data_IF_935053929229
#
_entry.id   IF_935053929229
#
_cell.length_a   1.000
_cell.length_b   1.000
_cell.length_c   1.000
_cell.angle_alpha   90.00
_cell.angle_beta   90.00
_cell.angle_gamma   90.00
#
_symmetry.space_group_name_H-M   'P 1'
#
loop_
_entity.id
_entity.type
_entity.pdbx_description
1 polymer ?
#
# COMPACT_ATOMS: atom_id res chain seq x y z
N UNK A 1 -10.16 1.77 11.66
CA UNK A 1 -9.76 2.17 13.24
C UNK A 1 -10.48 3.44 12.49
N UNK A 2 -10.54 4.31 11.94
CA UNK A 2 -11.27 5.54 12.79
C UNK A 2 -13.29 5.69 12.76
N UNK A 3 -13.32 4.49 11.39
CA UNK A 3 -15.43 4.22 11.99
C UNK A 3 -15.50 3.25 13.31
N UNK A 4 -14.61 2.57 13.35
CA UNK A 4 -14.47 2.13 15.02
C UNK A 4 -14.60 2.81 16.20
N UNK A 5 -13.52 3.88 15.65
CA UNK A 5 -12.94 4.93 16.62
C UNK A 5 -14.52 6.20 17.19
N UNK A 6 -15.29 6.47 15.80
CA UNK A 6 -16.20 7.46 15.83
C UNK A 6 -17.43 7.19 15.67
N UNK A 7 -18.21 5.97 15.07
CA UNK A 7 -19.46 5.43 14.94
C UNK A 7 -19.63 4.68 16.38
N UNK A 8 -18.42 4.09 17.16
CA UNK A 8 -18.83 3.04 18.81
C UNK A 8 -19.27 1.82 18.34
N UNK A 9 -18.64 1.33 17.02
CA UNK A 9 -19.31 0.02 16.48
C UNK A 9 -18.03 -0.77 17.36
N UNK A 10 -18.69 -2.08 18.44
CA UNK A 10 -17.91 -2.47 19.58
C UNK A 10 -16.79 -3.77 18.23
N UNK A 11 -15.45 -2.94 18.81
CA UNK A 11 -14.35 -3.80 17.44
C UNK A 11 -14.66 -5.10 17.24
N UNK A 12 -15.43 -6.40 18.23
CA UNK A 12 -15.36 -7.82 17.81
C UNK A 12 -16.68 -7.50 16.64
N UNK A 13 -17.46 -6.51 16.58
CA UNK A 13 -18.70 -6.88 15.34
C UNK A 13 -17.79 -5.77 13.92
N UNK A 14 -16.01 -6.09 14.00
CA UNK A 14 -15.76 -5.31 12.85
C UNK A 14 -14.64 -6.60 12.24
N UNK A 15 -14.97 -6.73 10.77
CA UNK A 15 -13.81 -7.50 9.91
C UNK A 15 -13.03 -6.51 9.58
N UNK A 16 -11.36 -6.61 9.11
CA UNK A 16 -10.30 -6.42 8.73
C UNK A 16 -10.25 -7.11 7.47
N UNK A 17 -11.04 -6.83 6.11
CA UNK A 17 -10.70 -7.39 5.27
C UNK A 17 -9.31 -6.22 4.59
N UNK A 18 -8.47 -7.35 3.54
CA UNK A 18 -7.52 -6.62 2.60
C UNK A 18 -8.85 -6.25 1.24
N UNK A 19 -7.80 -5.21 0.73
CA UNK A 19 -8.37 -4.95 -0.72
C UNK A 19 -8.73 -5.93 -1.68
N UNK A 20 -9.67 -7.34 -1.96
CA UNK A 20 -9.36 -7.85 -2.76
C UNK A 20 -9.41 -7.44 -3.96
N UNK A 21 -9.18 -8.51 -5.11
CA UNK A 21 -9.18 -8.49 -6.73
C UNK A 21 -10.01 -9.70 -7.10
N UNK A 22 -10.70 -9.85 -8.15
CA UNK A 22 -11.26 -10.57 -8.84
C UNK A 22 -10.40 -11.74 -9.43
N UNK A 23 -9.90 -12.75 -8.63
CA UNK A 23 -9.50 -14.09 -10.01
C UNK A 23 -10.31 -14.18 -11.14
N UNK A 24 -11.40 -14.60 -11.34
CA UNK A 24 -12.77 -14.69 -12.12
C UNK A 24 -11.88 -13.76 -13.46
N UNK A 25 -12.16 -12.22 -13.05
CA UNK A 25 -11.91 -11.38 -13.95
C UNK A 25 -10.03 -11.38 -14.48
N UNK A 26 -9.47 -11.66 -13.76
CA UNK A 26 -7.82 -11.55 -14.27
C UNK A 26 -7.12 -12.70 -14.54
N UNK A 27 -7.49 -13.81 -13.31
CA UNK A 27 -6.97 -14.81 -13.83
C UNK A 27 -7.50 -16.01 -14.99
N UNK A 28 -8.25 -15.67 -15.67
CA UNK A 28 -8.89 -16.55 -16.80
C UNK A 28 -8.34 -16.12 -18.45
N UNK A 29 -6.98 -17.35 -18.31
CA UNK A 29 -6.39 -17.19 -19.83
C UNK A 29 -5.61 -16.58 -20.47
N UNK A 30 -4.00 -16.70 -20.15
CA UNK A 30 -3.36 -16.34 -21.24
C UNK A 30 -3.56 -16.33 -22.35
N UNK A 31 -3.83 -17.68 -22.69
CA UNK A 31 -3.62 -18.83 -24.47
C UNK A 31 -3.87 -17.48 -25.35
N UNK A 32 -5.66 -17.18 -24.98
CA UNK A 32 -6.44 -16.14 -25.95
C UNK A 32 -5.88 -14.71 -25.76
N UNK A 33 -4.83 -14.55 -24.88
CA UNK A 33 -4.47 -13.04 -25.33
C UNK A 33 -3.41 -12.61 -26.19
N UNK A 34 -2.43 -13.80 -26.40
CA UNK A 34 -1.08 -13.71 -27.22
C UNK A 34 -1.45 -13.46 -28.47
N UNK A 35 -2.75 -13.54 -29.26
CA UNK A 35 -3.09 -13.55 -30.87
C UNK A 35 -3.19 -11.87 -31.25
N UNK A 36 -3.48 -11.41 -29.76
CA UNK A 36 -3.59 -9.88 -30.26
C UNK A 36 -2.80 -8.55 -29.90
N UNK A 37 -0.93 -9.47 -29.62
CA UNK A 37 0.21 -8.65 -28.69
C UNK A 37 0.51 -7.83 -29.68
N UNK A 38 0.09 -7.63 -30.75
CA UNK A 38 0.31 -6.30 -31.63
C UNK A 38 -0.05 -5.19 -30.70
N UNK A 39 -1.12 -4.76 -29.74
CA UNK A 39 -1.51 -4.01 -29.67
C UNK A 39 -1.36 -3.23 -28.41
N UNK A 40 -0.01 -3.76 -27.66
CA UNK A 40 -0.01 -3.62 -26.19
C UNK A 40 1.52 -3.70 -26.28
N UNK A 41 2.62 -3.12 -27.31
CA UNK A 41 3.72 -3.11 -27.45
C UNK A 41 4.18 -1.90 -26.30
N UNK A 42 4.51 -2.06 -25.32
CA UNK A 42 5.35 -1.97 -24.39
C UNK A 42 6.43 -2.86 -23.16
N UNK A 43 7.02 -2.61 -23.15
CA UNK A 43 8.29 -3.15 -21.70
C UNK A 43 7.29 -2.33 -20.37
N UNK A 44 7.11 -1.51 -20.25
CA UNK A 44 6.60 -0.46 -18.84
C UNK A 44 5.88 -0.12 -19.02
N UNK A 45 4.40 -0.46 -18.09
CA UNK A 45 3.20 0.00 -18.20
C UNK A 45 2.71 1.08 -17.33
N UNK A 46 2.23 2.24 -16.95
CA UNK A 46 1.50 2.55 -16.22
C UNK A 46 0.43 2.76 -16.09
N UNK A 47 -0.61 2.05 -15.35
CA UNK A 47 -2.04 2.33 -16.17
C UNK A 47 -3.24 2.75 -14.48
N UNK A 48 -3.30 3.68 -14.32
CA UNK A 48 -3.86 4.92 -13.61
C UNK A 48 -4.28 6.29 -14.15
N UNK A 49 -5.44 6.20 -13.42
CA UNK A 49 -6.37 7.62 -13.75
C UNK A 49 -6.23 9.12 -12.97
N UNK A 50 -4.55 9.15 -12.68
CA UNK A 50 -4.43 10.27 -12.53
C UNK A 50 -3.06 11.19 -13.27
N UNK A 51 -3.92 11.20 -14.44
CA UNK A 51 -2.93 12.21 -15.33
C UNK A 51 -2.96 13.79 -15.48
N UNK A 52 -3.86 14.35 -14.80
CA UNK A 52 -4.46 15.84 -14.41
C UNK A 52 -2.98 16.05 -13.22
N UNK A 53 -2.36 16.65 -13.80
CA UNK A 53 -0.91 17.11 -12.63
C UNK A 53 -1.69 17.72 -10.85
N UNK A 54 -0.34 17.71 -10.55
CA UNK A 54 -0.84 18.08 -9.14
C UNK A 54 -1.60 19.43 -9.06
N UNK A 55 -0.80 20.07 -9.96
CA UNK A 55 -1.05 21.39 -10.01
C UNK A 55 -2.81 22.32 -10.46
N UNK A 56 -2.68 21.26 -11.68
CA UNK A 56 -4.16 21.72 -12.33
C UNK A 56 -5.15 21.23 -11.58
N UNK A 57 -5.22 20.03 -10.66
CA UNK A 57 -5.93 19.31 -9.71
C UNK A 57 -6.26 20.36 -8.48
N UNK A 58 -4.88 21.12 -7.44
CA UNK A 58 -5.24 22.02 -6.68
C UNK A 58 -6.09 23.43 -7.81
N UNK A 59 -5.79 23.94 -8.65
CA UNK A 59 -6.37 25.01 -9.39
C UNK A 59 -8.06 24.68 -9.51
N UNK A 60 -8.13 23.41 -10.24
CA UNK A 60 -9.60 22.96 -10.84
C UNK A 60 -10.27 22.68 -8.91
N UNK A 61 -9.40 22.32 -8.04
CA UNK A 61 -10.31 22.42 -6.60
C UNK A 61 -10.60 23.35 -5.86
N UNK A 62 -9.39 24.69 -6.05
CA UNK A 62 -9.89 25.70 -6.05
C UNK A 62 -11.30 26.53 -7.15
N UNK A 63 -11.39 26.50 -7.98
CA UNK A 63 -12.10 27.02 -8.69
C UNK A 63 -13.82 25.99 -8.32
N UNK A 64 -13.43 24.84 -8.17
CA UNK A 64 -14.85 24.41 -7.40
C UNK A 64 -15.16 24.73 -5.86
N UNK A 65 -14.37 25.59 -5.06
CA UNK A 65 -14.28 26.07 -3.76
C UNK A 65 -14.76 27.23 -3.75
N UNK A 66 -14.64 28.14 -4.96
CA UNK A 66 -14.60 29.49 -4.95
C UNK A 66 -16.05 30.39 -4.41
N UNK A 67 -17.10 29.56 -3.82
CA UNK A 67 -18.11 30.03 -2.90
C UNK A 67 -17.77 29.60 -1.45
N UNK A 68 -16.56 29.48 -1.38
CA UNK A 68 -16.19 29.27 0.32
C UNK A 68 -14.61 29.63 0.51
N UNK A 69 -14.49 31.38 0.98
CA UNK A 69 -13.37 31.15 0.84
C UNK A 69 -12.42 30.95 1.98
N UNK A 70 -13.20 31.00 2.96
CA UNK A 70 -11.86 30.18 3.91
C UNK A 70 -11.58 29.08 3.47
N UNK A 71 -12.36 27.85 2.81
CA UNK A 71 -11.52 26.66 2.06
C UNK A 71 -10.48 27.04 1.02
N UNK A 72 -10.84 28.01 0.36
CA UNK A 72 -10.14 28.45 -0.79
C UNK A 72 -8.75 28.50 -0.05
N UNK A 73 -8.78 29.71 1.17
CA UNK A 73 -7.48 30.38 1.68
C UNK A 73 -6.66 28.71 2.31
N UNK A 74 -7.64 27.89 2.76
CA UNK A 74 -7.23 26.72 3.56
C UNK A 74 -6.36 25.89 2.39
N UNK A 75 -7.06 25.80 1.11
CA UNK A 75 -6.16 25.21 -0.08
C UNK A 75 -4.91 25.70 -0.36
N UNK A 76 -5.11 27.20 -0.90
CA UNK A 76 -4.19 28.06 -1.22
C UNK A 76 -2.56 27.89 -0.09
N UNK A 77 -2.68 27.79 1.51
CA UNK A 77 -1.77 27.51 2.56
C UNK A 77 -1.56 26.14 2.48
N UNK A 78 -1.81 24.98 2.29
CA UNK A 78 -1.66 23.93 3.02
C UNK A 78 -1.28 22.85 1.32
N UNK A 79 -1.68 23.28 0.15
CA UNK A 79 -1.09 22.56 -1.19
C UNK A 79 -0.07 22.61 -1.65
N UNK A 80 0.53 23.50 -1.06
CA UNK A 80 2.00 23.45 -1.50
C UNK A 80 3.00 23.01 -0.09
N UNK A 81 2.67 23.14 1.02
CA UNK A 81 3.44 22.47 1.95
C UNK A 81 2.97 20.66 1.95
N UNK A 82 1.83 20.92 1.72
CA UNK A 82 1.73 19.11 1.46
C UNK A 82 2.87 18.43 0.63
N UNK A 83 3.34 19.29 -1.12
CA UNK A 83 3.93 18.96 -1.87
C UNK A 83 5.29 19.29 -1.38
N UNK A 84 5.70 19.56 -0.81
CA UNK A 84 7.10 19.88 -0.14
C UNK A 84 6.80 18.88 1.01
N UNK A 85 6.08 18.73 1.65
CA UNK A 85 6.47 17.29 2.71
C UNK A 85 6.60 16.02 1.90
N UNK A 86 6.13 15.78 0.83
CA UNK A 86 6.56 14.58 0.07
C UNK A 86 8.21 14.89 -0.75
N UNK A 87 9.02 16.59 -0.69
CA UNK A 87 10.26 15.90 -1.72
C UNK A 87 11.31 15.05 -0.52
N UNK A 88 11.33 14.69 0.55
CA UNK A 88 11.81 13.53 1.04
C UNK A 88 11.11 12.79 1.39
N UNK A 89 11.19 11.50 1.02
CA UNK A 89 10.41 10.14 1.21
C UNK A 89 11.04 9.01 2.40
N UNK A 90 12.34 9.52 2.51
CA UNK A 90 13.12 8.62 3.91
C UNK A 90 12.77 8.98 5.24
N UNK A 91 12.51 9.95 5.47
CA UNK A 91 12.52 10.82 6.94
C UNK A 91 11.75 10.74 8.07
N UNK A 92 10.38 10.29 7.72
CA UNK A 92 9.14 10.32 8.42
C UNK A 92 7.79 9.44 7.78
N UNK A 93 7.20 9.13 8.56
CA UNK A 93 6.20 8.22 7.61
C UNK A 93 4.99 9.26 7.46
N UNK A 94 4.95 9.22 5.50
CA UNK A 94 4.10 10.02 5.51
C UNK A 94 2.52 10.77 6.09
N UNK A 95 1.73 9.90 6.77
CA UNK A 95 0.60 10.14 7.52
C UNK A 95 0.66 11.07 8.50
N UNK A 96 1.54 11.14 9.05
CA UNK A 96 2.11 11.66 10.64
C UNK A 96 2.82 13.13 10.16
N UNK A 97 3.42 13.50 9.03
CA UNK A 97 4.17 14.74 7.99
C UNK A 97 2.71 15.46 7.99
N UNK A 98 1.45 14.67 7.12
CA UNK A 98 0.84 15.07 6.32
C UNK A 98 -0.35 15.52 7.41
N UNK A 99 -0.07 15.22 8.73
CA UNK A 99 -0.99 15.23 9.90
C UNK A 99 -0.72 16.80 10.61
N UNK A 100 0.55 16.75 10.64
CA UNK A 100 1.44 17.84 11.07
C UNK A 100 0.89 19.26 10.45
N UNK A 101 1.46 18.88 9.41
CA UNK A 101 1.42 19.83 8.12
C UNK A 101 -0.23 20.39 8.24
N UNK A 102 -1.48 19.87 8.34
CA UNK A 102 -2.73 20.05 8.25
C UNK A 102 -2.80 21.03 9.31
N UNK A 103 -2.48 20.54 11.01
CA UNK A 103 -2.53 20.60 12.42
C UNK A 103 -1.83 22.31 12.28
N UNK A 104 -1.04 22.38 11.71
CA UNK A 104 0.19 23.91 11.51
C UNK A 104 -0.33 24.92 10.96
N UNK A 105 -0.78 24.36 9.41
CA UNK A 105 -1.73 25.68 8.48
C UNK A 105 -3.30 25.79 9.60
N UNK A 106 -3.70 25.05 10.00
CA UNK A 106 -4.67 25.17 10.58
C UNK A 106 -4.96 26.14 11.54
N UNK A 107 -3.69 26.33 12.41
CA UNK A 107 -3.18 26.80 13.33
C UNK A 107 -2.88 28.57 13.08
N UNK A 108 -2.13 28.53 11.90
CA UNK A 108 -1.71 29.40 11.24
C UNK A 108 -3.24 30.52 10.87
N UNK A 109 -4.21 29.77 9.72
CA UNK A 109 -5.00 30.67 9.86
C UNK A 109 -6.22 30.83 11.06
N UNK A 110 -5.42 30.64 12.29
CA UNK A 110 -6.64 30.59 13.53
C UNK A 110 -7.86 29.85 13.02
N UNK A 111 -7.84 28.98 12.80
CA UNK A 111 -8.47 27.43 12.34
C UNK A 111 -9.05 26.80 13.61
N UNK A 112 -10.22 26.52 14.06
CA UNK A 112 -10.25 25.06 15.00
C UNK A 112 -9.61 23.88 14.54
N UNK A 113 -8.80 23.18 15.43
CA UNK A 113 -7.63 21.96 14.82
C UNK A 113 -8.33 20.80 16.04
N UNK A 114 -9.96 20.42 15.05
CA UNK A 114 -10.18 19.46 16.08
C UNK A 114 -10.04 17.83 14.94
N UNK A 115 -9.94 17.06 15.77
CA UNK A 115 -9.43 15.59 14.92
C UNK A 115 -9.96 15.21 13.22
N UNK A 116 -11.83 15.78 13.95
CA UNK A 116 -12.70 15.78 12.43
C UNK A 116 -12.10 16.19 11.37
N UNK A 117 -11.87 17.56 11.80
CA UNK A 117 -11.35 18.66 10.80
C UNK A 117 -10.22 18.06 10.25
N UNK A 118 -8.92 17.43 11.07
CA UNK A 118 -8.14 16.88 10.27
C UNK A 118 -8.51 15.98 9.32
N UNK A 119 -9.43 14.72 9.93
CA UNK A 119 -9.58 13.67 8.72
C UNK A 119 -10.26 14.13 8.03
N UNK A 120 -11.31 15.42 7.75
CA UNK A 120 -11.86 16.13 6.60
C UNK A 120 -11.04 16.21 6.06
N UNK A 121 -9.91 17.51 6.44
CA UNK A 121 -8.81 17.32 5.48
C UNK A 121 -8.09 16.21 4.71
N UNK A 122 -8.00 15.16 5.56
CA UNK A 122 -6.66 14.35 5.12
C UNK A 122 -7.54 13.61 4.05
N UNK A 123 -9.21 13.45 3.75
CA UNK A 123 -9.63 12.78 2.51
C UNK A 123 -9.74 13.83 1.56
N UNK A 124 -10.26 14.59 2.28
CA UNK A 124 -10.65 15.86 1.01
C UNK A 124 -9.38 16.55 -0.14
N UNK A 125 -8.17 16.50 0.88
CA UNK A 125 -7.25 17.53 0.18
C UNK A 125 -5.61 16.59 0.21
N UNK A 126 -5.10 16.20 1.73
CA UNK A 126 -3.99 16.07 2.10
C UNK A 126 -3.53 14.30 0.94
N UNK A 127 -4.56 13.48 0.91
CA UNK A 127 -4.41 12.40 0.38
C UNK A 127 -4.50 12.11 -1.04
N UNK A 128 -5.52 12.59 -1.52
CA UNK A 128 -5.99 13.14 -3.12
C UNK A 128 -4.31 13.92 -3.67
N UNK A 129 -4.06 14.44 -3.17
CA UNK A 129 -2.99 15.57 -3.72
C UNK A 129 -1.42 15.09 -3.64
N UNK A 130 -1.54 13.67 -2.12
CA UNK A 130 -0.09 13.51 -2.53
C UNK A 130 -0.26 11.81 -2.77
N UNK A 131 -0.98 11.57 -2.97
CA UNK A 131 -1.40 10.31 -4.04
C UNK A 131 -1.38 10.74 -5.77
N UNK A 132 -1.43 11.92 -6.00
CA UNK A 132 -1.19 12.68 -7.48
C UNK A 132 0.09 12.82 -7.60
N UNK A 133 1.38 13.33 -6.18
CA UNK A 133 2.42 13.80 -6.52
C UNK A 133 3.65 12.55 -6.94
N UNK A 134 2.79 11.42 -5.67
CA UNK A 134 3.81 10.43 -5.90
C UNK A 134 3.68 9.64 -7.20
N UNK A 135 2.62 9.94 -7.52
CA UNK A 135 2.35 9.28 -9.08
C UNK A 135 3.05 9.64 -10.18
N UNK A 136 2.77 10.97 -10.19
CA UNK A 136 3.56 12.09 -11.20
C UNK A 136 4.87 11.56 -11.45
N UNK A 137 5.66 11.89 -9.74
CA UNK A 137 7.38 11.65 -9.63
C UNK A 137 7.33 10.38 -9.93
N UNK A 138 6.52 9.22 -10.10
CA UNK A 138 7.28 7.96 -10.53
C UNK A 138 6.92 7.97 -12.27
N UNK A 139 6.47 8.48 -12.73
CA UNK A 139 5.98 8.78 -14.02
C UNK A 139 7.09 9.52 -14.52
N UNK A 140 7.42 10.69 -14.10
CA UNK A 140 8.68 11.43 -14.14
C UNK A 140 10.14 10.54 -14.59
N UNK A 141 10.24 9.42 -12.92
CA UNK A 141 11.47 8.30 -13.21
C UNK A 141 11.31 7.46 -14.62
N UNK A 142 10.23 7.33 -14.64
CA UNK A 142 9.80 5.94 -15.77
C UNK A 142 10.40 6.69 -16.89
N UNK A 143 9.86 7.89 -17.50
CA UNK A 143 9.59 8.42 -18.44
C UNK A 143 11.32 8.36 -18.55
N UNK A 144 12.10 9.23 -17.83
CA UNK A 144 13.89 9.81 -18.20
C UNK A 144 14.56 7.69 -17.90
N UNK A 145 14.29 7.16 -18.10
CA UNK A 145 14.56 5.85 -17.38
C UNK A 145 14.26 4.97 -19.14
N UNK A 146 13.34 5.03 -19.59
CA UNK A 146 12.85 4.44 -20.65
C UNK A 146 13.34 5.29 -22.12
N UNK A 147 13.70 6.38 -21.87
CA UNK A 147 14.40 7.49 -22.76
C UNK A 147 16.08 7.07 -22.88
N UNK A 148 17.01 6.93 -21.29
CA UNK A 148 18.13 6.63 -21.55
C UNK A 148 18.53 5.27 -21.75
N UNK A 149 17.58 4.18 -21.63
CA UNK A 149 17.68 3.05 -21.74
C UNK A 149 16.99 2.78 -23.32
N UNK A 150 16.27 3.28 -24.19
CA UNK A 150 15.32 3.27 -25.21
C UNK A 150 13.88 1.88 -25.18
N UNK A 151 13.95 1.73 -23.25
CA UNK A 151 12.93 1.35 -23.36
C UNK A 151 11.32 1.61 -23.34
N UNK A 152 9.85 1.33 -23.90
CA UNK A 152 9.09 1.84 -24.63
C UNK A 152 8.09 1.62 -23.47
N UNK A 153 7.62 2.67 -22.91
CA UNK A 153 6.85 3.42 -21.78
C UNK A 153 5.12 3.94 -22.15
N UNK A 154 4.19 3.22 -22.13
CA UNK A 154 2.93 3.44 -21.80
C UNK A 154 2.15 3.90 -20.50
N UNK A 155 1.30 5.03 -20.59
CA UNK A 155 1.05 5.43 -19.82
C UNK A 155 -0.89 5.82 -19.93
N UNK A 156 -1.27 4.71 -19.52
CA UNK A 156 -2.75 4.45 -19.65
C UNK A 156 -3.73 4.92 -18.23
N UNK A 157 -4.41 6.02 -19.16
CA UNK A 157 -5.44 6.66 -18.11
C UNK A 157 -5.71 8.06 -18.59
N UNK A 158 -6.90 8.42 -17.70
CA UNK A 158 -7.41 9.85 -18.44
C UNK A 158 -6.44 11.12 -17.76
N UNK A 159 -6.11 12.05 -18.81
CA UNK A 159 -5.54 12.95 -18.77
C UNK A 159 -3.64 13.18 -19.28
N UNK A 160 -2.85 12.17 -19.48
CA UNK A 160 -1.75 12.02 -19.95
C UNK A 160 -1.38 12.64 -21.08
N UNK A 161 -2.16 12.72 -21.73
CA UNK A 161 -2.14 13.50 -23.35
C UNK A 161 -1.73 14.56 -22.86
N UNK A 162 -2.99 15.56 -22.07
CA UNK A 162 -2.84 17.02 -21.64
C UNK A 162 -1.28 17.22 -21.00
N UNK A 163 -0.64 16.87 -20.66
CA UNK A 163 0.37 17.09 -20.10
C UNK A 163 1.78 17.14 -20.95
N UNK A 164 2.21 18.07 -21.98
CA UNK A 164 3.12 18.00 -22.64
C UNK A 164 4.55 17.32 -22.42
N UNK A 165 4.65 17.05 -21.22
CA UNK A 165 6.02 16.26 -20.76
C UNK A 165 5.74 14.89 -20.93
N UNK A 166 4.25 14.59 -20.93
CA UNK A 166 3.83 13.00 -20.45
C UNK A 166 3.39 12.76 -22.26
N UNK A 167 2.87 13.31 -23.12
CA UNK A 167 1.84 13.24 -23.95
C UNK A 167 2.23 12.15 -24.76
N UNK A 168 3.72 12.30 -25.13
CA UNK A 168 4.14 11.03 -26.15
C UNK A 168 4.06 9.34 -25.39
N UNK A 169 3.61 9.22 -24.17
CA UNK A 169 3.73 8.38 -24.09
C UNK A 169 1.88 7.51 -23.53
N UNK A 170 1.02 8.97 -23.84
CA UNK A 170 -0.11 8.54 -23.77
C UNK A 170 -0.52 7.03 -24.45
N UNK A 171 -0.86 6.13 -23.49
CA UNK A 171 -1.49 4.89 -24.30
C UNK A 171 -3.11 4.60 -24.37
N UNK A 172 -3.71 5.76 -24.02
CA UNK A 172 -5.04 5.87 -24.11
C UNK A 172 -5.93 5.33 -22.50
N UNK A 173 -7.45 5.65 -22.68
CA UNK A 173 -7.76 4.56 -21.40
C UNK A 173 -8.39 3.33 -21.74
N UNK A 174 -7.21 2.87 -20.57
CA UNK A 174 -8.05 1.42 -20.41
C UNK A 174 -9.29 0.91 -19.70
N UNK A 175 -9.86 -0.06 -20.47
CA UNK A 175 -11.26 -0.35 -19.74
C UNK A 175 -10.99 -1.42 -18.63
N UNK A 176 -11.55 -1.53 -17.71
CA UNK A 176 -11.17 -2.65 -16.48
C UNK A 176 -11.46 -3.70 -16.79
N UNK A 177 -10.50 -5.08 -16.93
CA UNK A 177 -11.19 -6.07 -17.12
C UNK A 177 -10.11 -6.47 -18.07
N UNK A 178 -10.62 -7.34 -19.53
CA UNK A 178 -9.83 -7.97 -20.35
C UNK A 178 -8.76 -6.91 -21.25
N UNK A 179 -9.32 -5.62 -21.23
CA UNK A 179 -7.98 -4.60 -21.66
C UNK A 179 -7.08 -4.26 -20.90
N UNK A 180 -7.55 -4.63 -19.38
CA UNK A 180 -6.72 -3.81 -18.80
C UNK A 180 -5.49 -5.13 -18.44
N UNK A 181 -6.52 -6.44 -18.08
CA UNK A 181 -5.56 -8.02 -17.56
C UNK A 181 -4.51 -8.24 -18.91
N UNK A 182 -4.85 -7.67 -20.20
CA UNK A 182 -4.00 -8.18 -21.18
C UNK A 182 -3.27 -7.13 -20.95
N UNK A 183 -3.15 -5.95 -21.15
CA UNK A 183 -2.01 -5.02 -20.57
C UNK A 183 -0.96 -5.39 -19.59
N UNK A 184 -1.04 -6.01 -18.75
CA UNK A 184 -0.18 -6.64 -17.31
C UNK A 184 0.18 -7.59 -17.98
N UNK A 185 -0.64 -8.40 -18.68
CA UNK A 185 0.14 -9.82 -19.11
C UNK A 185 1.14 -9.78 -20.38
N UNK A 186 0.74 -8.40 -20.67
CA UNK A 186 1.93 -8.51 -22.11
C UNK A 186 3.00 -7.59 -21.66
N UNK A 187 3.29 -6.77 -20.55
CA UNK A 187 3.97 -5.44 -20.39
C UNK A 187 5.37 -6.38 -19.15
N UNK A 188 6.29 -5.90 -19.73
CA UNK A 188 7.64 -6.76 -18.71
C UNK A 188 7.56 -6.26 -17.01
N UNK A 189 6.82 -5.19 -17.23
CA UNK A 189 6.64 -4.64 -15.64
C UNK A 189 5.95 -3.56 -15.97
N UNK A 190 5.14 -3.77 -14.52
CA UNK A 190 3.86 -2.52 -14.49
C UNK A 190 4.28 -1.82 -12.96
N UNK A 191 4.19 -0.26 -12.95
CA UNK A 191 4.28 0.68 -12.09
C UNK A 191 3.75 0.95 -11.07
N UNK A 192 3.62 1.28 -9.26
CA UNK A 192 2.42 1.22 -8.99
C UNK A 192 3.40 2.27 -8.29
N UNK A 193 2.24 3.30 -7.93
CA UNK A 193 3.21 4.40 -6.33
C UNK A 193 1.18 4.83 -6.45
N UNK A 194 1.74 4.27 -4.82
CA UNK A 194 0.16 5.15 -4.06
C UNK A 194 0.89 5.40 -2.29
N UNK A 195 -0.48 5.82 -1.30
CA UNK A 195 -0.15 6.13 -0.15
C UNK A 195 0.21 4.84 0.40
N UNK A 196 -0.35 3.64 0.16
CA UNK A 196 -0.31 2.26 0.38
C UNK A 196 -0.06 1.23 -0.49
N UNK A 197 1.38 0.81 -0.17
CA UNK A 197 1.45 -0.41 -0.98
C UNK A 197 0.65 -1.50 -1.28
N UNK A 198 0.14 -1.76 -0.65
CA UNK A 198 -1.28 -3.01 -0.92
C UNK A 198 -2.49 -2.38 -1.53
N UNK A 199 -2.76 -2.64 -3.22
CA UNK A 199 -3.99 -1.84 -3.40
C UNK A 199 -4.18 -2.61 -5.18
N UNK A 200 -5.33 -2.49 -4.92
CA UNK A 200 -6.27 -3.81 -5.38
C UNK A 200 -5.73 -3.87 -6.72
N UNK A 201 -5.26 -2.58 -7.53
CA UNK A 201 -4.63 -3.17 -8.87
C UNK A 201 -3.39 -3.54 -8.42
N UNK A 202 -2.44 -3.82 -7.74
CA UNK A 202 -1.14 -4.78 -7.56
C UNK A 202 -1.58 -6.43 -7.70
N UNK A 203 -2.57 -6.81 -7.22
CA UNK A 203 -3.69 -7.75 -7.08
C UNK A 203 -3.97 -8.34 -8.13
N UNK A 204 -4.58 -7.36 -9.00
CA UNK A 204 -4.86 -7.57 -10.54
C UNK A 204 -3.84 -7.42 -11.42
N UNK A 205 -2.66 -7.00 -10.88
CA UNK A 205 -1.78 -7.00 -12.19
C UNK A 205 -1.22 -8.30 -11.56
N UNK A 206 -0.71 -9.00 -10.48
CA UNK A 206 -0.49 -10.38 -9.92
C UNK A 206 -1.41 -11.39 -10.89
N UNK A 207 -2.50 -11.40 -10.62
CA UNK A 207 -3.52 -12.13 -11.28
C UNK A 207 -3.66 -12.74 -12.78
N UNK A 208 -3.66 -10.99 -13.15
CA UNK A 208 -3.13 -11.10 -14.97
C UNK A 208 -1.84 -11.69 -15.27
N UNK A 209 -1.56 -11.83 -13.92
CA UNK A 209 0.41 -12.74 -14.77
C UNK A 209 1.50 -11.34 -15.28
N UNK A 210 1.13 -10.69 -14.63
CA UNK A 210 1.87 -9.25 -14.94
C UNK A 210 2.80 -8.88 -13.70
N UNK A 211 4.15 -8.12 -14.09
CA UNK A 211 4.95 -8.10 -12.67
C UNK A 211 5.02 -6.56 -12.02
N UNK A 212 4.17 -6.42 -11.14
CA UNK A 212 4.44 -5.43 -10.62
C UNK A 212 6.11 -4.54 -9.65
N UNK A 213 6.25 -3.38 -10.01
CA UNK A 213 7.03 -2.83 -9.55
C UNK A 213 6.46 -1.96 -8.81
N UNK A 214 6.65 -1.32 -7.30
CA UNK A 214 6.23 -0.72 -6.31
C UNK A 214 7.11 0.15 -5.61
N UNK A 215 6.10 1.46 -5.03
CA UNK A 215 7.11 2.68 -4.66
C UNK A 215 6.97 2.00 -3.14
N UNK A 216 7.69 1.55 -2.08
CA UNK A 216 8.13 1.48 -1.14
C UNK A 216 8.67 2.80 0.02
N UNK A 217 7.92 3.04 0.61
CA UNK A 217 7.95 3.84 1.79
C UNK A 217 8.28 3.68 3.13
N UNK A 218 9.24 4.28 3.88
CA UNK A 218 8.87 3.82 5.55
C UNK A 218 7.87 3.54 6.11
N UNK A 219 6.64 4.22 5.60
CA UNK A 219 5.48 3.86 6.31
C UNK A 219 4.58 2.66 6.28
N UNK A 220 5.32 1.52 4.68
CA UNK A 220 5.06 0.51 4.35
C UNK A 220 5.66 -0.53 5.22
N UNK A 221 6.51 -0.17 5.98
CA UNK A 221 7.30 -0.74 7.33
C UNK A 221 6.13 -0.83 8.23
N UNK A 222 5.43 0.55 8.83
CA UNK A 222 4.74 0.28 9.86
C UNK A 222 3.56 -1.07 10.04
N UNK A 223 3.36 -1.41 8.49
CA UNK A 223 1.94 -2.21 8.13
C UNK A 223 3.03 -3.85 8.40
N UNK A 224 3.72 -3.97 8.03
CA UNK A 224 4.72 -5.00 8.11
C UNK A 224 4.64 -5.03 10.01
N UNK A 225 5.48 -4.31 10.81
CA UNK A 225 5.10 -3.85 12.18
C UNK A 225 3.89 -4.42 12.52
N UNK A 226 2.65 -4.00 12.14
CA UNK A 226 1.75 -3.85 13.18
C UNK A 226 1.08 -5.46 12.95
N UNK A 227 1.29 -6.05 11.80
CA UNK A 227 1.17 -7.73 11.44
C UNK A 227 2.40 -8.54 12.59
N UNK A 228 3.35 -7.91 12.49
CA UNK A 228 4.66 -8.60 13.58
C UNK A 228 3.71 -8.48 15.44
N UNK A 229 3.06 -7.41 15.56
CA UNK A 229 2.81 -6.90 17.00
C UNK A 229 1.90 -8.25 17.12
N UNK A 230 0.71 -8.29 16.36
CA UNK A 230 -0.26 -9.32 15.89
C UNK A 230 0.36 -10.91 16.02
N UNK A 231 0.98 -10.91 15.06
CA UNK A 231 2.18 -12.56 15.18
C UNK A 231 2.76 -13.08 16.80
N UNK A 232 3.29 -11.93 17.17
CA UNK A 232 4.05 -11.77 18.34
C UNK A 232 2.51 -11.99 19.60
N UNK A 233 1.48 -11.48 19.63
CA UNK A 233 0.40 -11.82 20.42
C UNK A 233 -0.49 -12.67 20.19
N UNK A 234 -0.36 -13.36 19.34
CA UNK A 234 -1.12 -14.76 19.04
C UNK A 234 -0.43 -15.38 19.47
N UNK A 235 1.39 -15.44 19.54
CA UNK A 235 2.49 -16.93 19.89
C UNK A 235 2.21 -16.38 21.83
N UNK A 236 1.92 -15.47 21.71
CA UNK A 236 1.82 -14.80 23.53
C UNK A 236 1.05 -15.96 24.18
N UNK A 237 -0.40 -15.37 23.57
CA UNK A 237 -1.29 -16.14 24.08
C UNK A 237 -1.25 -17.76 23.78
N UNK A 238 -0.91 -18.47 22.68
CA UNK A 238 -0.91 -19.40 22.43
C UNK A 238 0.10 -20.44 23.60
N UNK A 239 1.38 -19.64 23.91
CA UNK A 239 2.23 -19.96 25.00
C UNK A 239 1.82 -19.73 26.85
N UNK A 240 1.18 -18.60 27.15
CA UNK A 240 0.17 -18.06 28.21
C UNK A 240 -0.58 -19.58 28.62
N UNK A 241 0.24 -20.11 30.12
CA UNK A 241 -0.95 -21.11 30.80
C UNK A 241 -2.13 -20.18 31.31
N UNK A 242 -2.88 -21.08 31.24
CA UNK A 242 -4.80 -20.32 31.60
C UNK A 242 -4.36 -19.81 33.04
N UNK A 243 -3.39 -19.84 34.19
CA UNK A 243 -3.07 -19.23 35.01
C UNK A 243 -2.35 -17.76 35.23
N UNK A 244 -2.06 -17.33 34.12
CA UNK A 244 -1.13 -16.17 34.30
C UNK A 244 -1.97 -14.97 34.19
N UNK A 245 -1.32 -14.02 35.50
CA UNK A 245 -1.93 -13.17 35.55
C UNK A 245 -2.29 -12.04 33.97
N UNK A 246 -3.36 -10.86 34.04
CA UNK A 246 -3.78 -10.26 32.92
C UNK A 246 -2.67 -9.31 32.29
N UNK A 247 -1.75 -8.72 32.70
CA UNK A 247 -1.47 -7.78 32.94
C UNK A 247 -0.01 -7.65 32.18
N UNK A 248 0.96 -8.78 31.84
CA UNK A 248 2.69 -8.70 31.74
C UNK A 248 2.47 -8.33 30.19
N UNK A 249 2.84 -6.78 29.45
CA UNK A 249 3.38 -7.02 28.46
C UNK A 249 4.15 -7.91 27.84
N UNK A 250 3.66 -8.94 27.05
CA UNK A 250 4.57 -10.03 26.48
C UNK A 250 5.67 -9.76 25.31
N UNK A 251 6.76 -9.66 25.71
CA UNK A 251 7.87 -9.77 24.71
C UNK A 251 8.24 -10.95 23.80
N UNK A 252 7.73 -11.12 22.70
CA UNK A 252 8.64 -12.45 21.86
C UNK A 252 9.32 -11.88 21.02
N UNK A 253 10.64 -13.40 21.85
CA UNK A 253 11.70 -12.95 20.71
C UNK A 253 11.33 -13.18 19.35
N UNK A 254 12.07 -12.36 18.55
CA UNK A 254 11.58 -12.77 16.81
C UNK A 254 12.35 -14.23 16.38
N UNK A 255 12.84 -14.81 16.56
CA UNK A 255 13.59 -16.15 16.84
C UNK A 255 12.28 -17.39 17.33
N UNK A 256 11.04 -17.03 18.02
CA UNK A 256 10.30 -17.75 18.49
C UNK A 256 9.53 -17.91 17.19
N UNK A 257 9.33 -17.43 16.44
CA UNK A 257 7.90 -17.47 15.22
C UNK A 257 8.72 -17.09 13.30
N UNK A 258 8.73 -18.32 12.77
CA UNK A 258 9.20 -18.26 11.76
C UNK A 258 8.54 -16.22 10.81
N UNK A 259 7.97 -16.37 11.03
CA UNK A 259 7.34 -14.99 10.56
C UNK A 259 7.72 -14.17 10.84
N UNK A 260 7.75 -13.76 12.29
CA UNK A 260 8.67 -12.73 12.63
C UNK A 260 10.01 -12.40 12.14
N UNK A 261 10.94 -13.65 12.03
CA UNK A 261 12.00 -13.74 11.56
C UNK A 261 12.19 -13.20 9.67
N UNK A 262 11.37 -13.66 9.62
CA UNK A 262 11.02 -13.30 7.63
C UNK A 262 10.77 -11.65 7.72
N UNK A 263 10.38 -11.03 9.10
CA UNK A 263 10.09 -9.77 8.99
C UNK A 263 11.29 -9.19 9.53
N UNK A 264 11.95 -9.38 10.36
CA UNK A 264 13.36 -9.04 10.75
C UNK A 264 14.05 -8.96 9.11
N UNK A 265 14.29 -9.92 8.68
CA UNK A 265 15.33 -9.81 7.18
C UNK A 265 14.60 -8.46 6.53
N UNK A 266 13.21 -8.62 6.43
CA UNK A 266 12.61 -7.84 5.66
C UNK A 266 12.79 -6.14 5.99
N UNK A 267 12.88 -6.24 7.42
CA UNK A 267 13.08 -4.21 7.66
C UNK A 267 14.76 -4.49 7.61
N UNK A 268 15.49 -5.03 8.02
CA UNK A 268 16.64 -5.16 7.20
C UNK A 268 17.30 -4.94 6.27
N UNK A 269 16.61 -5.56 5.63
CA UNK A 269 16.74 -5.33 3.89
C UNK A 269 16.36 -4.15 3.30
N UNK A 270 15.02 -3.96 3.93
CA UNK A 270 14.47 -2.39 3.07
C UNK A 270 14.71 -1.00 4.04
N UNK A 271 15.78 -1.48 5.07
CA UNK A 271 15.99 -0.45 5.89
C UNK A 271 16.82 -0.10 6.42
N UNK A 272 18.16 -0.86 5.99
CA UNK A 272 19.27 -0.73 6.66
C UNK A 272 19.87 0.50 6.24
N UNK A 273 19.60 1.17 5.17
CA UNK A 273 20.49 2.74 4.90
C UNK A 273 20.10 3.75 5.50
N UNK A 274 18.38 4.06 5.44
CA UNK A 274 17.66 4.56 6.11
C UNK A 274 17.32 5.00 7.42
N UNK A 275 17.11 3.90 7.86
CA UNK A 275 16.51 3.66 9.87
C UNK A 275 17.96 3.73 10.47
N UNK A 276 19.01 3.73 10.30
CA UNK A 276 20.19 3.53 11.17
C UNK A 276 20.59 5.43 11.93
N UNK A 277 19.92 6.35 10.66
CA UNK A 277 20.48 7.41 10.99
C UNK A 277 19.34 8.65 11.33
N UNK A 278 17.57 7.74 11.72
CA UNK A 278 16.19 8.45 11.63
C UNK A 278 15.94 8.41 13.00
N UNK A 279 15.79 9.58 13.21
CA UNK A 279 15.16 9.63 14.87
C UNK A 279 13.68 9.82 15.41
N UNK A 280 12.80 9.35 13.79
CA UNK A 280 11.75 9.40 14.17
C UNK A 280 11.02 8.17 14.84
N UNK A 281 10.48 9.03 16.25
CA UNK A 281 9.56 7.97 17.23
C UNK A 281 8.53 6.99 16.39
N UNK A 282 7.50 7.36 14.84
CA UNK A 282 7.32 6.53 14.79
C UNK A 282 7.94 4.89 14.12
N UNK A 283 9.27 5.26 13.45
CA UNK A 283 10.43 4.06 13.47
C UNK A 283 10.67 3.76 14.63
N UNK A 284 10.87 4.06 15.60
CA UNK A 284 11.42 3.84 16.81
C UNK A 284 10.75 2.60 17.18
N UNK A 285 9.35 1.94 16.89
CA UNK A 285 9.41 0.01 17.29
C UNK A 285 10.11 -0.99 15.97
N UNK A 286 10.70 -0.35 14.94
CA UNK A 286 11.40 -0.91 13.97
C UNK A 286 12.84 -0.91 14.68
N UNK A 287 13.18 0.27 15.06
CA UNK A 287 14.90 -0.09 15.50
C UNK A 287 14.56 -0.89 17.00
N UNK A 288 13.35 -0.48 17.63
CA UNK A 288 14.12 -1.08 19.11
C UNK A 288 13.76 -2.84 19.04
N UNK A 289 13.04 -3.21 17.70
CA UNK A 289 13.15 -4.62 17.24
C UNK A 289 14.17 -4.99 16.95
N UNK A 290 14.98 -4.10 16.28
CA UNK A 290 16.25 -4.74 14.76
C UNK A 290 17.18 -4.81 16.79
N UNK A 291 17.19 -3.72 17.57
CA UNK A 291 18.39 -3.87 18.29
C UNK A 291 17.95 -4.87 19.92
N UNK A 292 16.70 -5.53 19.96
CA UNK A 292 16.53 -6.39 21.10
C UNK A 292 16.11 -7.53 20.48
N UNK A 293 15.59 -7.73 19.22
CA UNK A 293 14.91 -9.09 18.60
C UNK A 293 14.04 -9.49 19.45
N UNK A 294 13.20 -8.48 20.19
CA UNK A 294 12.01 -8.60 20.59
C UNK A 294 10.76 -8.19 19.85
N UNK A 295 9.39 -8.86 19.87
CA UNK A 295 8.42 -7.89 19.34
C UNK A 295 7.20 -7.55 20.57
N UNK A 296 7.09 -6.44 20.71
CA UNK A 296 6.20 -6.27 21.87
C UNK A 296 4.82 -6.56 21.78
N UNK A 297 3.99 -7.47 22.50
CA UNK A 297 2.49 -8.07 22.59
C UNK A 297 2.14 -7.01 23.27
N UNK A 298 1.45 -5.94 23.46
CA UNK A 298 0.54 -5.39 24.90
C UNK A 298 -0.87 -6.24 24.25
N UNK A 299 -0.72 -7.10 25.71
CA UNK A 299 -2.14 -7.72 25.50
C UNK A 299 -3.21 -6.66 26.82
N UNK A 300 -3.83 -6.14 26.46
CA UNK A 300 -4.79 -5.50 27.39
C UNK A 300 -5.91 -6.68 27.93
N UNK A 301 -6.55 -6.44 29.44
CA UNK A 301 -7.37 -6.94 29.82
C UNK A 301 -8.78 -7.38 29.01
N UNK A 302 -8.98 -6.62 28.11
CA UNK A 302 -10.63 -6.06 27.41
C UNK A 302 -9.96 -7.07 26.24
N UNK A 303 -8.83 -6.94 25.89
CA UNK A 303 -8.59 -7.81 24.53
C UNK A 303 -8.47 -9.18 24.33
N UNK A 304 -8.32 -10.06 25.30
CA UNK A 304 -8.42 -11.66 25.69
C UNK A 304 -10.08 -11.65 25.00
N UNK A 305 -10.88 -11.63 25.18
CA UNK A 305 -12.07 -11.59 24.29
C UNK A 305 -12.35 -11.43 23.53
N UNK A 306 -11.28 -10.54 22.94
CA UNK A 306 -11.89 -10.20 21.32
C UNK A 306 -10.05 -10.19 20.34
N UNK A 307 -10.55 -11.50 19.93
CA UNK A 307 -10.19 -12.21 18.61
C UNK A 307 -11.09 -11.83 17.93
N UNK A 308 -10.78 -10.37 17.07
CA UNK A 308 -10.89 -10.20 15.52
C UNK A 308 -10.28 -11.45 15.11
N UNK A 309 -11.40 -11.87 14.74
CA UNK A 309 -11.26 -13.15 13.06
C UNK A 309 -10.49 -12.28 12.39
N UNK A 310 -9.38 -12.20 11.94
CA UNK A 310 -7.97 -11.72 11.18
C UNK A 310 -8.24 -13.19 9.98
N UNK A 311 -9.29 -12.60 8.93
CA UNK A 311 -9.21 -13.97 7.85
C UNK A 311 -8.05 -14.23 7.41
N UNK A 312 -7.58 -13.42 6.95
CA UNK A 312 -5.29 -13.63 6.51
C UNK A 312 -5.05 -13.51 7.99
N UNK A 313 -4.03 -14.87 8.49
CA UNK A 313 -3.18 -14.72 9.63
C UNK A 313 -1.99 -13.94 9.35
N UNK A 314 -2.18 -13.22 9.87
CA UNK A 314 -0.58 -11.69 9.74
C UNK A 314 0.52 -12.68 9.82
N UNK A 315 1.05 -13.69 9.90
CA UNK A 315 1.97 -14.01 9.12
C UNK A 315 1.87 -14.20 7.55
N UNK A 316 0.93 -14.68 6.96
CA UNK A 316 0.72 -14.64 5.36
C UNK A 316 0.79 -13.25 4.98
N UNK A 317 0.30 -11.98 5.69
CA UNK A 317 0.86 -10.51 5.46
C UNK A 317 2.04 -10.68 5.07
N UNK A 318 2.98 -10.78 6.13
CA UNK A 318 4.48 -11.04 6.10
C UNK A 318 4.74 -11.65 4.81
N UNK A 319 4.43 -13.27 4.66
CA UNK A 319 4.56 -14.23 3.62
C UNK A 319 4.89 -13.35 2.22
N UNK A 320 3.42 -13.05 2.02
CA UNK A 320 3.08 -11.84 0.89
C UNK A 320 4.58 -10.47 0.78
N UNK A 321 4.59 -9.61 1.83
CA UNK A 321 5.55 -9.18 1.36
C UNK A 321 7.28 -9.36 1.44
N UNK A 322 7.46 -10.48 2.03
CA UNK A 322 8.67 -11.54 1.53
C UNK A 322 8.68 -11.48 0.14
N UNK A 323 7.04 -12.34 -0.96
CA UNK A 323 7.26 -12.94 -1.89
C UNK A 323 7.15 -11.59 -3.25
N UNK A 324 6.86 -10.70 -2.88
CA UNK A 324 6.76 -9.19 -3.40
C UNK A 324 8.30 -8.30 -3.35
N UNK A 325 9.06 -8.90 -2.41
CA UNK A 325 10.51 -8.28 -1.85
C UNK A 325 11.07 -7.65 -3.32
N UNK A 326 11.06 -8.52 -4.46
CA UNK A 326 12.14 -8.37 -5.48
C UNK A 326 11.09 -7.16 -6.49
N UNK A 327 10.50 -6.41 -6.27
CA UNK A 327 9.11 -5.80 -7.23
C UNK A 327 9.10 -4.38 -6.15
N UNK A 328 10.13 -4.38 -5.06
CA UNK A 328 9.67 -3.20 -4.19
C UNK A 328 11.27 -2.13 -4.55
N UNK A 329 10.80 -0.67 -4.53
CA UNK A 329 12.05 0.13 -4.98
C UNK A 329 11.22 1.34 -3.95
N UNK A 330 12.73 2.13 -3.58
CA UNK A 330 12.39 3.29 -2.82
C UNK A 330 13.30 4.55 -4.14
N UNK A 331 13.96 4.34 -4.75
CA UNK A 331 14.57 5.32 -5.50
C UNK A 331 14.34 4.92 -7.38
N UNK A 332 14.92 5.66 -8.34
CA UNK A 332 15.10 5.76 -9.52
C UNK A 332 15.65 4.61 -9.52
N UNK A 333 16.88 4.71 -9.39
CA UNK A 333 17.96 3.28 -9.67
C UNK A 333 17.70 1.97 -9.49
N UNK A 334 16.83 1.91 -8.19
CA UNK A 334 16.21 0.90 -7.68
C UNK A 334 14.79 0.46 -8.83
N UNK A 335 14.26 1.37 -9.12
CA UNK A 335 13.54 1.04 -10.24
C UNK A 335 14.14 0.65 -11.78
N UNK A 336 14.95 1.32 -11.77
CA UNK A 336 15.59 1.21 -13.25
C UNK A 336 16.06 0.23 -13.20
N UNK A 337 16.69 -0.98 -12.21
CA UNK A 337 16.66 -2.09 -12.02
C UNK A 337 15.98 -3.09 -12.17
N UNK A 338 15.01 -3.27 -10.99
CA UNK A 338 13.61 -3.98 -11.51
C UNK A 338 13.26 -3.73 -13.14
N UNK A 339 13.24 -2.90 -13.60
CA UNK A 339 12.70 -2.91 -15.19
C UNK A 339 13.83 -3.40 -16.20
N UNK A 340 15.01 -3.37 -15.61
CA UNK A 340 16.18 -4.23 -16.58
C UNK A 340 15.73 -5.22 -16.35
N UNK A 341 16.40 -6.04 -15.40
CA UNK A 341 16.11 -6.88 -14.63
C UNK A 341 14.10 -7.98 -15.43
N UNK A 342 13.05 -7.23 -15.08
CA UNK A 342 12.09 -7.17 -15.73
C UNK A 342 12.11 -7.59 -17.55
N UNK A 343 13.04 -7.14 -18.03
CA UNK A 343 12.64 -7.13 -19.81
C UNK A 343 14.40 -7.84 -19.85
N UNK A 344 15.49 -8.07 -19.46
CA UNK A 344 16.55 -9.26 -19.41
C UNK A 344 16.11 -10.58 -19.06
N UNK A 345 15.26 -10.77 -18.17
CA UNK A 345 15.28 -12.25 -17.40
C UNK A 345 13.63 -12.65 -17.35
N UNK A 346 12.80 -12.80 -18.50
CA UNK A 346 11.33 -13.73 -18.43
C UNK A 346 11.22 -14.17 -17.31
N UNK A 347 12.09 -15.61 -17.07
CA UNK A 347 11.65 -16.32 -16.28
C UNK A 347 11.52 -16.10 -14.80
N UNK A 348 12.81 -15.48 -14.59
CA UNK A 348 12.84 -15.00 -13.16
C UNK A 348 11.85 -14.19 -12.83
N UNK A 349 11.41 -13.68 -13.88
CA UNK A 349 9.71 -12.49 -13.98
C UNK A 349 8.96 -13.19 -13.65
N UNK A 350 8.90 -14.40 -14.10
CA UNK A 350 7.73 -15.11 -14.50
C UNK A 350 7.61 -16.09 -13.29
N UNK A 351 8.80 -16.76 -12.43
CA UNK A 351 9.08 -17.41 -11.14
C UNK A 351 8.26 -16.55 -10.49
N UNK A 352 8.74 -15.08 -10.25
CA UNK A 352 8.27 -13.95 -9.10
C UNK A 352 6.78 -13.74 -9.04
N UNK A 353 6.56 -13.70 -10.54
CA UNK A 353 5.28 -13.72 -10.02
C UNK A 353 4.16 -15.02 -10.02
N UNK A 354 4.84 -16.01 -9.86
CA UNK A 354 3.84 -17.07 -9.79
C UNK A 354 4.06 -17.33 -8.53
N UNK A 355 5.02 -17.27 -7.46
CA UNK A 355 5.11 -17.35 -6.31
C UNK A 355 3.83 -16.29 -5.47
N UNK A 356 3.95 -15.02 -5.95
CA UNK A 356 3.29 -14.07 -5.50
C UNK A 356 1.57 -14.24 -5.95
N UNK A 357 1.15 -15.00 -6.81
CA UNK A 357 0.34 -15.35 -7.44
C UNK A 357 -0.67 -16.35 -6.51
N UNK A 358 -0.04 -17.68 -5.97
CA UNK A 358 -0.17 -18.29 -5.65
C UNK A 358 -0.72 -17.59 -3.91
N UNK A 359 0.11 -17.03 -3.25
CA UNK A 359 -0.69 -16.06 -2.09
C UNK A 359 -2.19 -15.08 -2.40
N UNK A 360 -1.61 -14.62 -3.67
CA UNK A 360 -2.63 -13.58 -4.10
C UNK A 360 -4.08 -14.51 -3.77
N UNK A 361 -4.42 -15.91 -5.08
CA UNK A 361 -5.29 -16.19 -5.41
C UNK A 361 -5.75 -17.16 -3.89
N UNK A 362 -5.21 -17.53 -2.98
CA UNK A 362 -5.16 -18.12 -1.94
C UNK A 362 -6.18 -16.89 -0.91
N UNK A 363 -5.39 -15.87 -0.85
CA UNK A 363 -5.63 -15.00 0.08
C UNK A 363 -6.40 -13.89 0.10
N UNK A 364 -6.55 -13.06 -1.00
CA UNK A 364 -6.67 -11.72 -1.57
C UNK A 364 -7.30 -11.53 -2.89
N UNK A 365 -8.34 -12.56 -2.93
CA UNK A 365 -9.55 -12.57 -3.84
C UNK A 365 -11.11 -12.21 -2.98
N UNK A 366 -11.90 -11.98 -4.00
CA UNK A 366 -13.25 -11.76 -3.96
C UNK A 366 -14.17 -13.29 -3.51
N UNK A 367 -13.33 -14.11 -4.03
CA UNK A 367 -13.98 -15.51 -4.11
C UNK A 367 -13.80 -15.33 -2.64
N UNK A 368 -12.71 -15.47 -1.97
CA UNK A 368 -11.92 -16.11 -0.84
C UNK A 368 -12.57 -14.89 0.38
N UNK A 369 -12.54 -13.90 0.19
CA UNK A 369 -12.72 -12.91 1.22
C UNK A 369 -14.33 -13.43 1.45
N UNK A 370 -15.13 -13.25 0.51
CA UNK A 370 -16.53 -13.88 0.63
C UNK A 370 -16.76 -15.07 1.25
N UNK A 371 -16.26 -16.20 0.77
CA UNK A 371 -15.92 -17.61 1.57
C UNK A 371 -16.10 -17.45 3.31
N UNK A 372 -14.76 -16.40 3.71
CA UNK A 372 -14.10 -16.28 5.16
C UNK A 372 -15.73 -15.68 5.59
N UNK A 373 -16.04 -14.26 4.97
CA UNK A 373 -17.32 -13.34 5.82
C UNK A 373 -18.16 -14.54 6.07
N UNK A 374 -18.55 -15.87 4.85
CA UNK A 374 -19.71 -16.45 5.26
C UNK A 374 -19.29 -17.04 6.45
N UNK A 375 -18.04 -17.94 6.59
CA UNK A 375 -17.65 -18.87 7.20
C UNK A 375 -17.80 -17.96 9.07
N UNK A 376 -17.27 -16.89 9.08
CA UNK A 376 -17.41 -16.24 10.07
C UNK A 376 -19.10 -16.15 10.91
N UNK A 377 -20.01 -15.60 9.52
CA UNK A 377 -21.06 -16.29 10.21
C UNK A 377 -22.02 -17.05 10.47
N UNK A 378 -21.38 -17.97 10.24
CA UNK A 378 -21.81 -19.59 10.60
C UNK A 378 -21.25 -19.58 11.68
N UNK A 379 -19.71 -19.58 12.29
CA UNK A 379 -19.21 -19.84 13.55
C UNK A 379 -20.34 -19.12 14.47
N UNK A 380 -20.27 -18.27 14.31
CA UNK A 380 -20.89 -16.99 15.48
C UNK A 380 -22.37 -17.32 15.37
N UNK A 381 -23.20 -18.11 14.92
CA UNK A 381 -24.72 -18.57 14.54
C UNK A 381 -24.32 -19.81 15.41
N UNK A 382 -23.37 -20.78 15.39
CA UNK A 382 -23.36 -22.00 16.00
C UNK A 382 -22.66 -21.78 17.36
N UNK A 383 -22.38 -20.50 17.66
CA UNK A 383 -21.50 -20.56 19.06
C UNK A 383 -22.78 -19.83 20.12
N UNK A 384 -23.86 -19.47 19.25
CA UNK A 384 -24.62 -18.95 19.95
C UNK A 384 -26.17 -19.97 20.36
N UNK A 385 -26.14 -21.08 19.97
CA UNK A 385 -26.66 -21.92 20.25
C UNK A 385 -26.10 -23.28 21.21
N UNK A 386 -24.45 -23.22 21.75
CA UNK A 386 -24.54 -23.95 22.61
C UNK A 386 -24.46 -23.22 23.72
#
# INVERSE_FOLDING_TARGET
PDIVRIRRFARQQTLRFPVPASATKFASRPSARKSSSSAFDAEVLIAMNHGESPARWVERTLLATRGRPADCRVIELLAPRIIRALDVLDAEPLPERLDRTLRDGLTELGLPCTDAQITGLQHALARPLATRVLRHRLVEWACELCDEHGWRLKLCGRGWGDDPRFARFDGGVLAHGDALGTAYATTAVTLHASMTFLHQRVYECILAGGLPAMLFKPEDLRILLDFGELVAHETALGNASATAPSQIPARVHVDAHPALTTMRTLVEDLGTTSLATNTSETLRPVRDMLATSTVRAEISPDERTMVVPEWIPPADHIRMFDAMRPCLFRTREELGTIIANAIRDPESRQSTNTAVRSLVEQYFTYEQTTRAAIDLVVRSLTSTRA
#
